data_IF_027722397281
#
_entry.id   IF_027722397281
#
_cell.length_a   1.000
_cell.length_b   1.000
_cell.length_c   1.000
_cell.angle_alpha   90.00
_cell.angle_beta   90.00
_cell.angle_gamma   90.00
#
_symmetry.space_group_name_H-M   'P 1'
#
loop_
_entity.id
_entity.type
_entity.pdbx_description
1 polymer ?
#
# COMPACT_ATOMS: atom_id res chain seq x y z
N UNK A 1 17.77 3.55 4.62
CA UNK A 1 17.51 4.39 4.00
C UNK A 1 17.20 4.05 2.40
N UNK A 2 19.07 4.66 2.23
CA UNK A 2 19.72 4.97 0.60
C UNK A 2 20.26 3.52 0.24
N UNK A 3 20.41 2.45 0.60
CA UNK A 3 20.27 1.10 0.23
C UNK A 3 19.43 1.11 -0.11
N UNK A 4 17.85 0.79 0.36
CA UNK A 4 17.27 0.50 -0.05
C UNK A 4 16.69 1.37 -1.67
N UNK A 5 16.60 2.51 -1.78
CA UNK A 5 16.60 3.78 -2.80
C UNK A 5 17.73 3.31 -3.97
N UNK A 6 18.35 2.93 -3.88
CA UNK A 6 19.76 2.17 -4.60
C UNK A 6 18.93 0.85 -5.42
N UNK A 7 18.38 0.36 -4.60
CA UNK A 7 18.10 -1.00 -4.99
C UNK A 7 16.65 -0.48 -5.89
N UNK A 8 15.93 0.00 -4.92
CA UNK A 8 14.47 0.29 -5.55
C UNK A 8 14.53 1.37 -6.91
N UNK A 9 15.42 2.21 -6.88
CA UNK A 9 14.97 3.45 -8.00
C UNK A 9 14.89 3.42 -9.61
N UNK A 10 15.42 2.00 -10.19
CA UNK A 10 15.01 1.75 -10.81
C UNK A 10 13.85 1.18 -11.57
N UNK A 11 12.33 1.04 -10.11
CA UNK A 11 11.36 0.84 -10.28
C UNK A 11 10.60 1.77 -10.13
N UNK A 12 10.89 2.78 -9.38
CA UNK A 12 9.72 3.76 -9.24
C UNK A 12 9.48 4.48 -9.61
N UNK A 13 8.13 5.07 -9.90
CA UNK A 13 7.71 6.04 -10.52
C UNK A 13 8.78 7.26 -11.26
N UNK A 14 7.81 8.18 -11.97
CA UNK A 14 8.61 9.70 -12.09
C UNK A 14 7.99 10.56 -11.27
N UNK A 15 6.51 10.32 -10.36
CA UNK A 15 6.22 11.33 -9.07
C UNK A 15 6.77 10.67 -7.87
N UNK A 16 7.90 9.37 -7.91
CA UNK A 16 8.07 9.23 -6.41
C UNK A 16 8.67 9.82 -5.38
N UNK A 17 9.65 10.88 -6.03
CA UNK A 17 10.39 11.29 -5.13
C UNK A 17 10.11 12.58 -5.01
N UNK A 18 8.49 13.27 -5.77
CA UNK A 18 7.89 14.44 -5.63
C UNK A 18 6.92 14.19 -4.42
N UNK A 19 6.72 12.85 -4.30
CA UNK A 19 5.49 12.66 -3.52
C UNK A 19 6.34 12.02 -2.01
N UNK A 20 7.66 11.79 -2.15
CA UNK A 20 8.43 11.30 -1.08
C UNK A 20 8.27 12.43 0.46
N UNK A 21 8.07 13.47 0.24
CA UNK A 21 8.01 14.27 1.24
C UNK A 21 6.62 14.44 1.84
N UNK A 22 5.64 14.27 0.50
CA UNK A 22 4.34 14.86 1.60
C UNK A 22 3.70 13.32 2.02
N UNK A 23 4.21 12.26 1.05
CA UNK A 23 3.67 10.78 1.67
C UNK A 23 4.82 9.59 2.33
N UNK A 24 5.87 9.71 2.87
CA UNK A 24 6.55 9.41 3.08
C UNK A 24 6.48 8.36 3.51
N UNK A 25 5.52 7.56 4.10
CA UNK A 25 5.12 6.35 4.88
C UNK A 25 4.62 5.28 3.54
N UNK A 26 3.63 5.83 2.96
CA UNK A 26 3.56 5.50 1.80
C UNK A 26 3.88 4.88 0.78
N UNK A 27 5.17 5.85 0.39
CA UNK A 27 6.38 5.90 -0.77
C UNK A 27 7.17 4.50 -0.07
N UNK A 28 7.56 4.94 1.38
CA UNK A 28 8.64 3.95 2.40
C UNK A 28 7.82 2.42 2.08
N UNK A 29 6.54 2.17 2.04
CA UNK A 29 5.84 0.95 2.18
C UNK A 29 6.19 0.20 0.69
N UNK A 30 5.84 1.35 -0.04
CA UNK A 30 5.89 0.50 -1.80
C UNK A 30 7.32 0.27 -1.94
N UNK A 31 8.57 1.34 -1.63
CA UNK A 31 9.85 1.06 -2.01
C UNK A 31 10.33 -0.29 -1.09
N UNK A 32 10.17 -0.98 0.20
CA UNK A 32 10.19 -1.41 0.68
C UNK A 32 9.90 -2.74 0.12
N UNK A 33 8.52 -3.04 0.20
CA UNK A 33 7.68 -3.86 -0.82
C UNK A 33 8.88 -4.42 -2.15
N UNK A 34 9.14 -3.31 -2.63
CA UNK A 34 9.95 -3.57 -4.00
C UNK A 34 11.03 -4.30 -3.52
N UNK A 35 11.89 -3.76 -2.74
CA UNK A 35 13.19 -4.49 -1.94
C UNK A 35 12.96 -5.93 -1.92
N UNK A 36 11.81 -5.75 -0.84
CA UNK A 36 11.39 -7.43 -0.28
C UNK A 36 11.38 -8.56 -1.21
N UNK A 37 11.28 -7.57 -2.59
CA UNK A 37 10.35 -8.46 -3.43
C UNK A 37 11.63 -8.98 -4.10
N UNK A 38 12.86 -7.86 -4.41
CA UNK A 38 14.38 -8.34 -5.21
C UNK A 38 15.07 -9.27 -4.41
N UNK A 39 15.26 -8.90 -3.21
CA UNK A 39 15.94 -9.78 -1.96
C UNK A 39 15.30 -11.13 -1.32
N UNK A 40 14.40 -11.67 -2.21
CA UNK A 40 14.09 -12.93 -2.40
C UNK A 40 13.69 -13.56 -4.11
N UNK A 41 14.64 -12.92 -4.68
CA UNK A 41 15.30 -13.25 -6.15
C UNK A 41 13.56 -13.33 -7.22
N UNK A 42 12.43 -12.50 -6.39
CA UNK A 42 11.44 -12.11 -7.87
C UNK A 42 12.22 -10.98 -8.80
N UNK A 43 11.59 -11.27 -9.91
CA UNK A 43 11.51 -10.31 -11.19
C UNK A 43 10.81 -8.91 -10.97
N UNK A 44 10.99 -8.09 -10.39
CA UNK A 44 10.41 -6.67 -10.59
C UNK A 44 10.67 -6.37 -12.11
N UNK A 45 9.44 -6.04 -12.60
CA UNK A 45 8.86 -5.41 -13.80
C UNK A 45 9.14 -3.90 -13.64
N UNK A 46 9.82 -2.82 -14.56
CA UNK A 46 10.25 -1.79 -14.63
C UNK A 46 8.38 -1.31 -14.40
N UNK A 47 8.14 0.24 -14.27
CA UNK A 47 6.65 0.80 -14.53
C UNK A 47 5.90 0.99 -15.90
N UNK A 48 4.94 0.71 -15.45
CA UNK A 48 4.16 1.05 -16.89
C UNK A 48 4.14 2.55 -16.86
N UNK A 49 4.20 3.10 -17.98
CA UNK A 49 4.42 3.96 -18.86
C UNK A 49 3.00 4.88 -18.95
N UNK A 50 1.76 4.15 -18.43
CA UNK A 50 0.50 4.40 -18.92
C UNK A 50 -0.36 4.45 -17.37
N UNK A 51 0.69 4.24 -16.77
CA UNK A 51 0.21 4.13 -14.66
C UNK A 51 -0.08 2.95 -14.60
N UNK A 52 -0.40 2.45 -13.54
CA UNK A 52 -1.25 1.43 -13.25
C UNK A 52 -0.93 1.35 -11.84
N UNK A 53 -1.14 -0.14 -11.66
CA UNK A 53 -0.77 -0.64 -10.11
C UNK A 53 1.22 -0.51 -9.69
N UNK A 54 1.61 -0.16 -8.08
CA UNK A 54 2.90 0.26 -7.90
C UNK A 54 3.80 -0.83 -8.42
N UNK A 55 3.51 -1.93 -8.44
CA UNK A 55 4.72 -2.96 -8.71
C UNK A 55 4.05 -3.90 -9.58
N UNK A 56 5.05 -4.33 -10.32
CA UNK A 56 4.64 -5.12 -11.04
C UNK A 56 6.05 -6.57 -11.31
N UNK A 57 5.13 -8.10 -11.31
CA UNK A 57 6.25 -9.27 -11.10
C UNK A 57 6.15 -10.14 -11.88
N UNK A 58 6.59 -11.02 -12.47
CA UNK A 58 7.10 -11.48 -13.44
C UNK A 58 7.16 -13.21 -12.90
N UNK A 59 6.14 -14.07 -12.42
CA UNK A 59 6.57 -15.45 -11.45
C UNK A 59 6.17 -16.52 -12.27
N UNK A 60 6.43 -17.25 -12.73
CA UNK A 60 6.57 -18.75 -13.70
C UNK A 60 5.19 -18.49 -14.24
N UNK A 61 5.81 -17.40 -15.62
CA UNK A 61 5.04 -16.79 -16.31
C UNK A 61 3.66 -16.41 -16.19
N UNK A 62 3.44 -15.74 -15.12
CA UNK A 62 2.19 -14.87 -14.77
C UNK A 62 2.76 -13.59 -14.29
N UNK A 63 2.29 -12.72 -14.84
CA UNK A 63 2.40 -11.45 -14.03
C UNK A 63 1.15 -11.17 -13.01
N UNK A 64 2.03 -10.54 -12.44
CA UNK A 64 1.43 -10.01 -11.04
C UNK A 64 1.67 -9.04 -10.72
N UNK A 65 0.30 -8.15 -10.10
CA UNK A 65 0.30 -7.02 -9.91
C UNK A 65 0.13 -6.32 -8.16
N UNK A 66 0.88 -5.27 -7.73
CA UNK A 66 0.65 -5.72 -6.50
C UNK A 66 0.13 -3.82 -6.09
N UNK A 67 -0.04 -3.52 -5.71
CA UNK A 67 -0.72 -2.12 -5.05
C UNK A 67 -0.36 -2.21 -3.07
N UNK A 68 0.60 -1.16 -3.00
CA UNK A 68 1.07 -0.78 -1.86
C UNK A 68 0.22 0.03 -1.11
N UNK A 69 -0.37 -0.36 -0.08
CA UNK A 69 -1.53 0.74 0.54
C UNK A 69 -1.25 1.09 2.05
N UNK A 70 -1.24 2.21 2.15
CA UNK A 70 -0.99 2.95 3.83
C UNK A 70 -2.42 3.65 4.38
N UNK A 71 -3.52 3.11 4.15
CA UNK A 71 -4.58 3.74 4.99
C UNK A 71 -4.53 4.59 5.51
N UNK A 72 -4.97 5.78 5.51
CA UNK A 72 -4.24 7.05 6.28
C UNK A 72 -6.01 7.25 7.43
N UNK A 73 -5.44 8.06 8.46
CA UNK A 73 -6.16 8.55 9.87
C UNK A 73 -7.75 8.88 9.56
N UNK A 74 -7.54 9.23 8.10
CA UNK A 74 -9.02 10.20 7.89
C UNK A 74 -9.59 11.43 8.16
N UNK A 75 -10.49 11.87 7.92
CA UNK A 75 -11.04 13.61 8.27
C UNK A 75 -12.20 13.34 8.63
N UNK A 76 -12.58 14.48 9.19
CA UNK A 76 -14.00 14.53 10.06
C UNK A 76 -14.40 13.63 10.88
N UNK A 77 -15.71 13.32 11.13
CA UNK A 77 -16.34 12.54 12.73
C UNK A 77 -15.63 11.77 12.37
N UNK A 78 -15.01 10.71 11.27
CA UNK A 78 -14.41 9.25 10.80
C UNK A 78 -13.14 9.08 11.49
N UNK A 79 -12.30 10.50 11.67
CA UNK A 79 -11.05 10.44 11.90
C UNK A 79 -10.63 9.85 13.37
N UNK A 80 -9.43 8.63 13.30
CA UNK A 80 -8.94 8.49 14.09
C UNK A 80 -7.79 9.63 15.26
N UNK A 81 -8.53 9.58 15.81
CA UNK A 81 -7.57 10.76 16.64
C UNK A 81 -6.70 9.92 17.93
N UNK A 82 -5.42 10.88 18.24
CA UNK A 82 -4.22 10.05 18.65
C UNK A 82 -5.17 10.22 20.05
N UNK A 83 -5.32 9.12 20.89
CA UNK A 83 -5.52 9.41 22.63
C UNK A 83 -4.72 10.53 22.80
N UNK A 84 -5.21 11.19 23.97
CA UNK A 84 -4.01 11.70 24.99
C UNK A 84 -3.39 10.84 25.90
N UNK A 85 -1.98 11.53 25.70
CA UNK A 85 -0.92 10.75 26.72
C UNK A 85 -1.34 10.22 27.88
N UNK A 86 -0.81 8.98 28.68
CA UNK A 86 -1.52 8.20 29.97
C UNK A 86 -2.96 8.07 30.31
N UNK A 87 -3.61 7.60 29.42
CA UNK A 87 -4.94 7.48 29.55
C UNK A 87 -5.62 5.87 29.10
N UNK A 88 -5.98 5.13 29.81
CA UNK A 88 -6.73 3.83 29.26
C UNK A 88 -7.53 4.33 28.06
N UNK A 89 -7.26 3.87 26.98
CA UNK A 89 -8.77 4.20 26.10
C UNK A 89 -9.22 3.02 24.97
N UNK A 90 -10.15 2.65 24.95
CA UNK A 90 -10.58 1.95 24.09
C UNK A 90 -10.44 2.09 22.75
N UNK A 91 -9.35 0.82 22.02
CA UNK A 91 -9.57 0.67 20.53
C UNK A 91 -10.56 0.94 19.85
N UNK A 92 -10.50 2.07 18.99
CA UNK A 92 -11.55 2.08 17.69
C UNK A 92 -11.93 1.44 16.79
N UNK A 93 -12.03 0.76 16.83
CA UNK A 93 -11.72 -0.88 15.81
C UNK A 93 -12.79 -0.78 14.54
N UNK A 94 -13.76 -0.22 14.89
CA UNK A 94 -14.73 -0.01 13.85
C UNK A 94 -14.38 1.03 12.92
N UNK A 95 -13.66 2.13 13.70
CA UNK A 95 -13.70 3.35 12.84
C UNK A 95 -11.96 2.80 11.92
N UNK A 96 -11.51 2.23 12.53
CA UNK A 96 -10.04 1.38 11.86
C UNK A 96 -10.19 0.15 10.69
N UNK A 97 -11.00 -0.39 10.93
CA UNK A 97 -12.31 -1.33 10.03
C UNK A 97 -12.26 -0.27 8.84
N UNK A 98 -13.20 0.75 9.04
CA UNK A 98 -13.88 1.56 7.97
C UNK A 98 -12.75 2.10 6.98
N UNK A 99 -11.56 2.57 7.85
CA UNK A 99 -10.17 3.20 6.98
C UNK A 99 -9.94 2.14 6.32
N UNK A 100 -9.44 0.82 6.92
CA UNK A 100 -8.93 -0.08 5.78
C UNK A 100 -10.21 -0.30 4.53
N UNK A 101 -11.16 -1.08 4.81
CA UNK A 101 -12.28 -1.03 4.45
C UNK A 101 -12.11 -0.29 3.03
N UNK A 102 -12.11 1.21 3.26
CA UNK A 102 -12.30 2.90 2.56
C UNK A 102 -11.20 2.34 1.46
N UNK A 103 -10.00 2.20 1.58
CA UNK A 103 -8.65 2.27 1.20
C UNK A 103 -9.09 0.89 0.14
N UNK A 104 -9.32 -0.21 0.69
CA UNK A 104 -9.39 -1.38 -0.16
C UNK A 104 -10.61 -0.99 -1.43
N UNK A 105 -11.39 -0.05 -1.03
CA UNK A 105 -12.73 -0.01 -2.38
C UNK A 105 -12.04 1.04 -3.17
N UNK A 106 -11.30 1.90 -2.63
CA UNK A 106 -10.77 2.89 -3.46
C UNK A 106 -9.61 2.23 -4.78
N UNK A 107 -8.66 1.26 -3.91
CA UNK A 107 -7.86 0.59 -4.67
C UNK A 107 -8.76 -0.42 -6.09
N UNK A 108 -9.90 -1.27 -5.03
CA UNK A 108 -10.81 -2.26 -5.89
C UNK A 108 -11.09 -1.13 -7.26
N UNK A 109 -11.39 0.19 -6.98
CA UNK A 109 -12.33 1.48 -8.16
C UNK A 109 -11.13 1.35 -8.91
N UNK A 110 -9.89 1.39 -8.63
CA UNK A 110 -8.63 2.00 -9.71
C UNK A 110 -8.34 0.38 -10.83
N UNK A 111 -8.03 -0.47 -9.91
CA UNK A 111 -7.97 -1.81 -10.85
C UNK A 111 -9.41 -2.10 -11.88
N UNK A 112 -10.19 -2.16 -11.33
CA UNK A 112 -11.71 -1.69 -12.60
C UNK A 112 -10.91 -1.18 -13.72
N UNK A 113 -10.65 0.73 -13.21
CA UNK A 113 -10.20 1.29 -14.49
C UNK A 113 -9.32 0.80 -14.95
N UNK A 114 -7.80 -0.31 -14.24
CA UNK A 114 -7.03 0.02 -15.06
C UNK A 114 -7.33 -1.47 -15.88
N UNK A 115 -8.28 -2.21 -15.67
CA UNK A 115 -8.91 -3.68 -16.89
C UNK A 115 -9.54 -2.79 -18.29
N UNK A 116 -10.71 -1.29 -17.50
CA UNK A 116 -10.87 -0.98 -18.92
C UNK A 116 -10.00 -0.27 -19.86
N UNK A 117 -8.88 0.32 -19.06
CA UNK A 117 -8.13 0.84 -19.71
C UNK A 117 -6.72 -0.39 -20.69
N UNK A 118 -7.15 -1.32 -20.58
CA UNK A 118 -5.98 -2.87 -20.76
C UNK A 118 -4.72 -2.47 -20.18
N UNK A 119 -4.34 -2.30 -19.06
CA UNK A 119 -3.51 -1.85 -18.17
C UNK A 119 -3.10 -3.40 -17.34
N UNK A 120 -3.89 -3.76 -16.96
CA UNK A 120 -4.35 -4.87 -15.82
C UNK A 120 -5.27 -6.31 -16.85
N UNK A 121 -4.57 -7.06 -17.07
CA UNK A 121 -6.24 -8.16 -17.24
C UNK A 121 -6.60 -8.99 -16.47
N UNK A 122 -7.97 -9.05 -16.57
CA UNK A 122 -9.14 -9.93 -15.79
C UNK A 122 -8.20 -11.17 -14.74
N UNK A 123 -7.76 -12.05 -15.59
CA UNK A 123 -7.07 -13.14 -15.00
C UNK A 123 -5.38 -13.14 -14.51
N UNK A 124 -4.70 -11.62 -14.47
CA UNK A 124 -3.46 -11.30 -14.02
C UNK A 124 -3.66 -11.18 -12.30
N UNK A 125 -3.13 -11.90 -11.17
CA UNK A 125 -3.30 -12.20 -10.21
C UNK A 125 -3.31 -10.21 -9.84
N UNK A 126 -4.28 -9.63 -8.98
CA UNK A 126 -3.86 -8.56 -8.30
C UNK A 126 -3.78 -8.64 -6.82
N UNK A 127 -2.33 -7.62 -6.36
CA UNK A 127 -2.42 -8.38 -4.78
C UNK A 127 -2.66 -6.62 -4.40
N UNK A 128 -3.15 -6.48 -3.13
CA UNK A 128 -3.23 -5.58 -1.85
C UNK A 128 -2.14 -5.52 -1.03
N UNK A 129 -1.07 -4.90 -0.48
CA UNK A 129 0.01 -5.31 0.27
C UNK A 129 -0.90 -3.78 1.22
N UNK A 130 -1.55 -3.98 2.36
CA UNK A 130 -1.53 -3.24 3.25
C UNK A 130 -0.77 -2.74 4.54
N UNK A 131 -0.29 -2.09 4.52
CA UNK A 131 0.95 -1.36 5.51
C UNK A 131 -0.63 -0.60 6.69
N UNK A 132 -0.65 -0.88 8.11
CA UNK A 132 -1.60 -0.32 9.04
C UNK A 132 -1.03 0.28 9.58
N UNK A 133 0.45 1.09 9.98
CA UNK A 133 1.38 1.46 10.64
C UNK A 133 0.66 3.18 10.80
N UNK A 134 -0.06 3.78 9.88
CA UNK A 134 -0.79 5.47 10.18
C UNK A 134 -1.94 5.34 10.91
N UNK A 135 -2.38 3.82 10.99
CA UNK A 135 -3.68 4.07 12.02
C UNK A 135 -2.73 3.53 13.56
N UNK A 136 -3.80 4.32 14.57
CA UNK A 136 -3.35 4.58 15.79
C UNK A 136 -2.45 3.34 16.30
N UNK A 137 -3.89 2.66 16.65
CA UNK A 137 -3.19 0.89 17.37
C UNK A 137 -2.98 0.04 16.20
N UNK A 138 -2.65 0.23 14.63
CA UNK A 138 -2.31 -0.60 13.87
C UNK A 138 -1.31 -1.63 13.47
N UNK A 139 -0.19 -0.99 14.77
CA UNK A 139 1.61 -1.55 15.14
C UNK A 139 1.46 -2.72 16.24
N UNK A 140 0.52 -2.82 17.34
CA UNK A 140 0.11 -3.84 18.19
C UNK A 140 -0.62 -5.52 17.29
N UNK A 141 -0.19 -5.88 17.36
CA UNK A 141 -0.70 -7.69 17.11
C UNK A 141 -1.87 -7.80 17.98
N UNK A 142 -2.20 -7.38 19.05
CA UNK A 142 -3.14 -7.27 19.67
C UNK A 142 -4.58 -6.68 19.33
N UNK A 143 -4.33 -5.39 18.75
CA UNK A 143 -4.93 -4.76 18.23
C UNK A 143 -5.55 -4.71 16.50
N UNK A 144 -4.53 -5.03 16.00
CA UNK A 144 -5.10 -5.33 14.51
C UNK A 144 -6.45 -5.90 14.09
N UNK A 145 -7.25 -5.11 13.74
CA UNK A 145 -8.50 -5.56 13.29
C UNK A 145 -8.64 -6.66 12.70
N UNK A 146 -9.57 -7.70 13.10
CA UNK A 146 -9.84 -8.70 11.99
C UNK A 146 -10.83 -8.91 11.46
N UNK A 147 -10.59 -8.41 10.05
CA UNK A 147 -11.08 -8.28 8.65
C UNK A 147 -11.35 -9.65 7.83
N UNK A 148 -12.05 -9.90 8.36
CA UNK A 148 -12.76 -11.85 7.82
C UNK A 148 -13.48 -11.67 6.13
#
# INVERSE_FOLDING_TARGET
MEKLWEDFAPFADKQFLDEIETNLKSRFWEMYLGCSFLYNNFKLELPNTKGGPDLKINYKNTKLWIEAVTPQKGEGNDKLEKPPNMLVVNVPQDKMILRIQNSIDEKKRNYLGWIDKNVVRENEPFILAINGSELIFGRTEREMPLIL
#
